data_IF_767565944553
#
_entry.id   IF_767565944553
#
_cell.length_a   1.000
_cell.length_b   1.000
_cell.length_c   1.000
_cell.angle_alpha   90.00
_cell.angle_beta   90.00
_cell.angle_gamma   90.00
#
_symmetry.space_group_name_H-M   'P 1'
#
loop_
_entity.id
_entity.type
_entity.pdbx_description
1 polymer ?
#
# COMPACT_ATOMS: atom_id res chain seq x y z
N UNK A 1 2.26 -5.93 -25.15
CA UNK A 1 2.00 -6.35 -23.35
C UNK A 1 3.29 -5.94 -22.56
N UNK A 2 3.08 -5.08 -22.17
CA UNK A 2 4.12 -3.61 -21.37
C UNK A 2 4.80 -4.45 -20.32
N UNK A 3 6.17 -4.46 -20.33
CA UNK A 3 6.68 -5.10 -19.16
C UNK A 3 7.39 -3.95 -18.68
N UNK A 4 6.64 -3.51 -17.29
CA UNK A 4 6.66 -2.87 -16.90
C UNK A 4 7.16 -3.17 -15.21
N UNK A 5 8.07 -2.17 -14.77
CA UNK A 5 8.41 -3.13 -13.24
C UNK A 5 8.20 -3.22 -12.24
N UNK A 6 6.42 -2.36 -12.06
CA UNK A 6 5.62 -2.71 -11.52
C UNK A 6 4.17 -3.44 -11.94
N UNK A 7 4.37 -4.65 -12.72
CA UNK A 7 3.54 -5.63 -12.95
C UNK A 7 3.72 -6.15 -11.91
N UNK A 8 2.52 -7.21 -11.36
CA UNK A 8 2.62 -8.14 -9.96
C UNK A 8 1.37 -9.07 -11.10
N UNK A 9 1.50 -10.40 -10.50
CA UNK A 9 0.04 -11.27 -10.85
C UNK A 9 -0.87 -11.55 -10.31
N UNK A 10 -2.17 -10.90 -11.11
CA UNK A 10 -2.90 -10.70 -10.23
C UNK A 10 -3.54 -11.69 -9.51
N UNK A 11 -4.35 -11.21 -8.18
CA UNK A 11 -5.06 -12.31 -7.42
C UNK A 11 -6.23 -11.87 -6.90
N UNK A 12 -7.28 -12.63 -7.37
CA UNK A 12 -8.57 -12.24 -7.10
C UNK A 12 -8.76 -12.34 -5.67
N UNK A 13 -8.22 -12.35 -4.79
CA UNK A 13 -8.03 -12.45 -3.16
C UNK A 13 -7.94 -10.51 -2.98
N UNK A 14 -7.27 -10.05 -3.85
CA UNK A 14 -7.10 -8.27 -3.67
C UNK A 14 -8.07 -7.84 -4.21
N UNK A 15 -9.16 -8.11 -4.85
CA UNK A 15 -10.50 -7.65 -5.56
C UNK A 15 -11.34 -6.83 -4.15
N UNK A 16 -11.45 -7.81 -2.56
CA UNK A 16 -12.24 -7.36 -2.38
C UNK A 16 -11.69 -6.85 -0.84
N UNK A 17 -10.37 -6.34 -0.95
CA UNK A 17 -9.37 -5.67 0.21
C UNK A 17 -10.38 -4.15 0.51
N UNK A 18 -10.02 -4.06 1.87
CA UNK A 18 -10.34 -2.71 2.17
C UNK A 18 -8.83 -1.93 2.20
N UNK A 19 -8.77 -1.00 1.64
CA UNK A 19 -7.67 0.19 2.31
C UNK A 19 -8.39 1.33 2.97
N UNK A 20 -7.15 1.83 4.40
CA UNK A 20 -7.40 2.86 4.61
C UNK A 20 -6.87 4.12 3.86
N UNK A 21 -7.95 5.08 3.72
CA UNK A 21 -7.53 6.66 3.20
C UNK A 21 -7.97 7.31 4.37
N UNK A 22 -7.20 8.11 4.76
CA UNK A 22 -7.47 8.86 6.04
C UNK A 22 -8.20 8.81 7.21
N UNK A 23 -8.16 7.44 7.28
CA UNK A 23 -8.88 6.76 9.09
C UNK A 23 -10.08 6.12 8.34
N UNK A 24 -10.59 6.27 7.43
CA UNK A 24 -11.63 5.20 6.83
C UNK A 24 -10.65 4.24 5.97
N UNK A 25 -12.13 3.32 6.52
CA UNK A 25 -11.66 1.75 5.23
C UNK A 25 -12.72 1.75 4.45
N UNK A 26 -11.92 1.80 2.91
CA UNK A 26 -12.97 1.94 1.64
C UNK A 26 -12.67 0.88 0.94
N UNK A 27 -13.45 0.35 0.29
CA UNK A 27 -13.03 -0.85 -0.97
C UNK A 27 -12.05 -0.35 -1.99
N UNK A 28 -11.32 -1.34 -2.29
CA UNK A 28 -10.13 -1.17 -3.27
C UNK A 28 -10.30 -0.06 -4.87
N UNK A 29 -11.65 -0.38 -5.31
CA UNK A 29 -12.08 0.24 -6.45
C UNK A 29 -12.79 1.49 -5.97
N UNK A 30 -13.00 2.27 -4.64
CA UNK A 30 -13.43 3.49 -4.18
C UNK A 30 -12.64 4.32 -3.72
N UNK A 31 -11.31 3.86 -3.20
CA UNK A 31 -9.99 4.10 -2.34
C UNK A 31 -9.53 5.28 -3.44
N UNK A 32 -9.45 6.08 -3.10
CA UNK A 32 -9.05 7.75 -3.61
C UNK A 32 -8.13 8.93 -2.90
N UNK A 33 -6.90 9.09 -3.74
CA UNK A 33 -6.31 10.31 -3.24
C UNK A 33 -6.59 11.90 -3.81
N UNK A 34 -6.00 12.59 -2.88
CA UNK A 34 -5.86 13.91 -3.72
C UNK A 34 -4.97 14.18 -4.87
N UNK A 35 -5.65 14.82 -5.82
CA UNK A 35 -4.30 14.71 -7.06
C UNK A 35 -3.29 16.28 -6.79
N UNK A 36 -3.96 16.40 -5.60
CA UNK A 36 -2.64 18.01 -4.85
C UNK A 36 -2.10 17.11 -4.05
N UNK A 37 -1.60 15.62 -3.00
CA UNK A 37 -1.29 15.01 -2.40
C UNK A 37 -0.02 15.68 -3.18
N UNK A 38 0.91 15.59 -2.11
CA UNK A 38 2.63 15.97 -2.49
C UNK A 38 3.28 14.53 -2.32
N UNK A 39 2.84 13.50 -2.14
CA UNK A 39 3.21 12.36 -2.57
C UNK A 39 3.02 12.05 -4.32
N UNK A 40 1.86 12.26 -4.33
CA UNK A 40 1.23 11.90 -6.07
C UNK A 40 2.51 13.14 -6.76
N UNK A 41 2.14 14.49 -6.41
CA UNK A 41 2.74 15.49 -7.05
C UNK A 41 4.28 15.51 -7.23
N UNK A 42 5.08 15.38 -6.11
CA UNK A 42 6.39 15.23 -5.77
C UNK A 42 7.26 14.23 -5.69
N UNK A 43 6.70 12.87 -5.61
CA UNK A 43 6.98 11.79 -4.81
C UNK A 43 7.34 12.01 -3.56
N UNK A 44 7.29 12.91 -2.96
CA UNK A 44 7.30 13.63 -1.36
C UNK A 44 6.53 13.16 -0.43
N UNK A 45 6.84 11.67 0.02
CA UNK A 45 6.87 10.10 0.63
C UNK A 45 7.25 9.59 1.26
N UNK A 46 7.67 9.11 2.27
CA UNK A 46 8.48 7.42 2.31
C UNK A 46 7.51 6.47 2.31
N UNK A 47 7.59 5.22 2.60
CA UNK A 47 6.30 3.97 2.55
C UNK A 47 7.42 2.84 3.00
N UNK A 48 6.61 2.10 3.64
CA UNK A 48 6.97 0.55 3.71
C UNK A 48 6.33 -0.25 3.69
N UNK A 49 6.84 -1.56 3.46
CA UNK A 49 6.37 -3.20 2.92
C UNK A 49 6.48 -3.69 4.27
N UNK A 50 5.40 -4.07 4.91
CA UNK A 50 4.80 -5.14 5.38
C UNK A 50 4.78 -6.32 5.30
N UNK A 51 4.91 -7.73 5.61
CA UNK A 51 4.16 -8.89 4.93
C UNK A 51 3.52 -9.45 6.31
N UNK A 52 2.32 -10.17 6.10
CA UNK A 52 1.90 -10.92 7.29
C UNK A 52 2.35 -12.63 6.41
N UNK A 53 2.86 -13.51 7.87
CA UNK A 53 3.38 -14.78 7.86
C UNK A 53 2.43 -15.64 8.68
N UNK A 54 1.41 -16.22 8.10
CA UNK A 54 0.69 -17.20 9.80
C UNK A 54 0.10 -16.34 10.30
N UNK A 55 -0.37 -15.14 10.39
CA UNK A 55 -1.09 -14.10 11.52
C UNK A 55 0.02 -13.35 12.13
N UNK A 56 1.49 -12.89 11.66
CA UNK A 56 2.15 -12.33 12.09
C UNK A 56 2.71 -11.50 11.16
N UNK A 57 3.44 -9.85 11.50
CA UNK A 57 4.11 -8.99 10.67
C UNK A 57 5.31 -9.73 11.06
N UNK A 58 6.00 -9.84 9.94
CA UNK A 58 7.66 -10.52 9.88
C UNK A 58 8.34 -9.37 10.16
N UNK A 59 9.45 -9.15 11.18
CA UNK A 59 10.02 -7.95 11.48
C UNK A 59 9.75 -6.74 12.00
N UNK A 60 8.16 -6.83 12.00
CA UNK A 60 7.65 -5.42 12.72
C UNK A 60 8.35 -4.17 13.70
N UNK A 61 8.89 -4.75 14.27
CA UNK A 61 9.91 -3.64 15.26
C UNK A 61 10.97 -2.50 14.24
N UNK A 62 11.72 -3.80 13.72
CA UNK A 62 12.72 -3.37 12.97
C UNK A 62 12.12 -2.48 11.04
N UNK A 63 10.67 -2.50 10.80
CA UNK A 63 10.11 -2.21 9.55
C UNK A 63 9.29 -0.96 10.42
N UNK A 64 8.81 -0.18 11.74
CA UNK A 64 8.97 0.92 11.98
C UNK A 64 9.89 1.23 12.60
N UNK A 65 11.21 0.90 13.20
CA UNK A 65 12.47 1.75 13.41
C UNK A 65 12.94 2.31 11.95
N UNK A 66 12.74 1.72 10.96
CA UNK A 66 13.26 2.11 9.89
C UNK A 66 12.66 2.99 9.84
N UNK A 67 10.84 3.53 9.27
CA UNK A 67 9.73 4.38 9.13
C UNK A 67 10.63 5.80 9.50
N UNK A 68 10.32 5.52 11.03
CA UNK A 68 10.33 6.89 11.73
C UNK A 68 11.82 7.34 12.14
#
# INVERSE_FOLDING_TARGET
MGKGTHEFAQDPRNDSILINVNGMMTPRSEATVSVFDSGFMLGDGVWEGLRVHRGKIAFLGAHLDRLY
#
